data_IF_018534899873
#
_entry.id   IF_018534899873
#
_cell.length_a   1.000
_cell.length_b   1.000
_cell.length_c   1.000
_cell.angle_alpha   90.00
_cell.angle_beta   90.00
_cell.angle_gamma   90.00
#
_symmetry.space_group_name_H-M   'P 1'
#
loop_
_entity.id
_entity.type
_entity.pdbx_description
1 polymer ?
#
# COMPACT_ATOMS: atom_id res chain seq x y z
N UNK A 1 -3.82 24.86 7.58
CA UNK A 1 -3.93 23.58 8.17
C UNK A 1 -3.54 22.73 8.96
N UNK A 2 -3.10 22.57 10.09
CA UNK A 2 -2.38 20.97 10.15
C UNK A 2 -2.17 19.61 9.44
N UNK A 3 -1.45 18.91 9.51
CA UNK A 3 -1.32 17.27 8.49
C UNK A 3 -2.62 16.31 9.66
N UNK A 4 -2.55 16.67 11.01
CA UNK A 4 -3.69 16.10 11.69
C UNK A 4 -4.93 16.46 11.45
N UNK A 5 -5.44 17.68 11.20
CA UNK A 5 -6.39 18.31 10.71
C UNK A 5 -6.81 17.81 9.62
N UNK A 6 -6.04 17.99 8.52
CA UNK A 6 -6.32 17.74 7.46
C UNK A 6 -6.53 15.83 7.00
N UNK A 7 -6.04 15.37 8.13
CA UNK A 7 -6.23 13.69 7.88
C UNK A 7 -7.68 13.69 8.20
N UNK A 8 -7.82 13.97 9.66
CA UNK A 8 -9.50 14.11 10.52
C UNK A 8 -10.59 14.44 9.36
N UNK A 9 -10.33 15.90 8.72
CA UNK A 9 -11.15 16.44 7.80
C UNK A 9 -11.35 15.47 6.67
N UNK A 10 -10.16 14.87 5.66
CA UNK A 10 -10.46 14.43 5.04
C UNK A 10 -11.41 12.85 5.19
N UNK A 11 -10.97 12.28 6.28
CA UNK A 11 -11.63 10.95 6.80
C UNK A 11 -12.91 11.36 6.78
N UNK A 12 -13.36 12.37 7.74
CA UNK A 12 -15.24 12.66 7.71
C UNK A 12 -15.95 12.70 6.34
N UNK A 13 -14.89 13.30 5.67
CA UNK A 13 -15.72 13.78 4.08
C UNK A 13 -15.38 12.71 3.58
N UNK A 14 -14.60 11.93 3.62
CA UNK A 14 -14.41 10.32 3.05
C UNK A 14 -16.04 9.16 3.17
N UNK A 15 -15.97 9.76 4.41
CA UNK A 15 -17.50 9.07 5.63
C UNK A 15 -16.95 7.78 6.37
N UNK A 16 -15.49 8.02 7.00
CA UNK A 16 -14.61 7.27 7.64
C UNK A 16 -14.51 8.17 9.20
N UNK A 17 -14.53 7.39 9.83
CA UNK A 17 -13.68 7.94 11.59
C UNK A 17 -12.41 6.85 11.82
N UNK A 18 -11.66 7.74 11.66
CA UNK A 18 -9.89 7.15 11.94
C UNK A 18 -10.32 7.19 13.63
N UNK A 19 -9.78 5.88 14.01
CA UNK A 19 -8.89 5.82 15.63
C UNK A 19 -8.02 7.31 15.95
N UNK A 20 -8.25 8.10 16.90
CA UNK A 20 -6.86 8.63 17.19
C UNK A 20 -5.40 8.22 17.18
N UNK A 21 -5.42 7.31 17.60
CA UNK A 21 -4.04 6.01 17.76
C UNK A 21 -3.44 6.38 16.12
N UNK A 22 -4.52 5.96 14.96
CA UNK A 22 -3.71 5.60 13.75
C UNK A 22 -3.20 7.20 12.82
N UNK A 23 -4.32 8.13 13.35
CA UNK A 23 -4.33 9.64 12.71
C UNK A 23 -2.99 9.83 13.65
N UNK A 24 -2.80 10.19 14.76
CA UNK A 24 -1.25 10.13 15.75
C UNK A 24 0.05 9.29 14.90
N UNK A 25 -0.40 7.88 14.28
CA UNK A 25 0.57 7.23 13.95
C UNK A 25 1.00 7.85 12.09
N UNK A 26 0.02 8.27 11.62
CA UNK A 26 0.20 8.88 10.64
C UNK A 26 0.86 10.02 10.70
N UNK A 27 0.40 11.04 11.67
CA UNK A 27 1.21 12.30 11.72
C UNK A 27 2.54 12.14 11.92
N UNK A 28 3.28 11.13 13.11
CA UNK A 28 4.82 10.69 13.36
C UNK A 28 5.31 10.19 12.28
N UNK A 29 4.81 9.79 11.30
CA UNK A 29 5.32 9.25 9.76
C UNK A 29 5.39 10.48 8.72
N UNK A 30 4.28 11.28 9.00
CA UNK A 30 4.45 12.90 8.06
C UNK A 30 5.25 13.00 7.96
N UNK A 31 5.43 13.65 9.56
CA UNK A 31 6.76 14.28 10.19
C UNK A 31 8.25 14.18 10.14
N UNK A 32 8.84 12.57 9.94
CA UNK A 32 9.51 11.51 9.87
C UNK A 32 9.76 11.62 8.14
N UNK A 33 8.79 11.62 7.12
CA UNK A 33 8.41 11.86 5.66
C UNK A 33 9.46 13.45 5.84
N UNK A 34 8.81 13.95 5.86
CA UNK A 34 8.90 15.69 5.82
C UNK A 34 10.02 15.32 6.20
N UNK A 35 10.97 14.89 7.09
CA UNK A 35 12.44 15.02 7.81
C UNK A 35 13.09 14.47 6.59
N UNK A 36 13.35 13.76 6.24
CA UNK A 36 13.95 12.37 5.03
C UNK A 36 13.62 13.67 3.83
N UNK A 37 12.15 13.74 3.47
CA UNK A 37 12.15 14.10 2.11
C UNK A 37 13.12 15.36 1.61
N UNK A 38 13.95 16.48 2.85
CA UNK A 38 14.73 17.40 2.33
C UNK A 38 16.30 17.19 1.76
N UNK A 39 16.20 15.53 1.44
CA UNK A 39 17.82 15.36 1.63
C UNK A 39 17.45 13.81 0.32
N UNK A 40 16.63 13.35 0.55
CA UNK A 40 16.35 11.73 0.03
C UNK A 40 15.20 11.62 -1.47
N UNK A 41 14.27 13.00 -1.85
CA UNK A 41 13.21 12.86 -2.63
C UNK A 41 12.56 11.69 -2.64
N UNK A 42 11.85 11.25 -1.29
CA UNK A 42 11.00 10.09 -0.93
C UNK A 42 9.75 10.32 -1.69
N UNK A 43 9.18 11.42 -1.70
CA UNK A 43 7.93 11.83 -2.54
C UNK A 43 7.75 13.55 -2.89
N UNK A 44 6.84 13.68 -3.91
CA UNK A 44 6.68 14.81 -4.44
C UNK A 44 5.42 15.62 -3.81
N UNK A 45 4.26 14.89 -3.13
CA UNK A 45 3.50 15.48 -2.50
C UNK A 45 3.96 15.54 -1.05
N UNK A 46 4.21 17.04 -0.42
CA UNK A 46 4.83 17.51 0.57
C UNK A 46 3.45 18.06 1.53
N UNK A 47 2.29 18.66 0.64
CA UNK A 47 1.31 19.64 0.90
C UNK A 47 0.52 18.84 2.07
N UNK A 48 0.12 19.51 3.72
CA UNK A 48 -0.49 18.52 4.66
C UNK A 48 -1.92 17.53 3.74
N UNK A 49 -2.44 18.78 3.47
CA UNK A 49 -3.70 18.21 2.77
C UNK A 49 -4.01 17.47 1.70
N UNK A 50 -2.89 17.59 0.81
CA UNK A 50 -2.58 16.89 -0.96
C UNK A 50 -2.37 15.25 0.09
N UNK A 51 -1.07 15.47 1.18
CA UNK A 51 -0.53 14.01 1.06
C UNK A 51 -1.61 13.08 2.43
N UNK A 52 -2.34 14.08 3.24
CA UNK A 52 -3.48 13.33 3.95
C UNK A 52 -4.58 12.57 3.06
N UNK A 53 -4.79 13.03 1.94
CA UNK A 53 -5.74 12.58 0.97
C UNK A 53 -4.75 11.61 0.03
N UNK A 54 -4.05 11.90 -0.83
CA UNK A 54 -3.60 11.18 -2.20
C UNK A 54 -2.59 10.10 -1.62
N UNK A 55 -1.89 10.47 0.00
CA UNK A 55 -1.47 8.90 0.50
C UNK A 55 -1.69 8.22 1.20
N UNK A 56 -2.46 8.96 2.21
CA UNK A 56 -2.67 8.43 4.06
C UNK A 56 -4.06 7.65 3.18
N UNK A 57 -4.97 8.40 3.24
CA UNK A 57 -6.32 7.83 2.67
C UNK A 57 -6.52 7.03 1.58
N UNK A 58 -6.11 7.51 0.41
CA UNK A 58 -5.96 6.46 -0.43
C UNK A 58 -5.28 4.88 -0.32
N UNK A 59 -4.43 5.28 0.58
CA UNK A 59 -3.56 3.44 1.23
C UNK A 59 -4.91 3.23 2.32
N UNK A 60 -5.21 4.10 3.69
CA UNK A 60 -6.52 3.03 4.16
C UNK A 60 -7.44 2.74 3.79
N UNK A 61 -8.07 3.79 3.38
CA UNK A 61 -9.42 3.46 3.25
C UNK A 61 -10.31 2.27 2.60
N UNK A 62 -9.47 1.63 1.60
CA UNK A 62 -9.80 0.27 1.27
C UNK A 62 -9.46 -1.02 1.89
N UNK A 63 -8.21 -0.65 2.51
CA UNK A 63 -8.19 -1.56 3.58
C UNK A 63 -8.84 -1.59 5.04
N UNK A 64 -9.40 -0.60 5.86
CA UNK A 64 -9.90 -0.47 7.24
C UNK A 64 -11.33 -1.54 7.46
N UNK A 65 -12.39 -1.89 6.37
CA UNK A 65 -13.42 -2.82 6.80
C UNK A 65 -12.88 -4.09 5.65
N UNK A 66 -11.16 -4.15 6.07
CA UNK A 66 -10.98 -5.71 5.08
C UNK A 66 -10.22 -6.66 5.80
N UNK A 67 -10.70 -7.84 6.19
CA UNK A 67 -10.44 -9.06 6.72
C UNK A 67 -8.66 -8.98 6.89
N UNK A 68 -8.01 -8.69 8.29
CA UNK A 68 -6.37 -8.57 7.74
C UNK A 68 -6.39 -10.20 7.78
N UNK A 69 -4.90 -10.22 6.28
CA UNK A 69 -4.55 -11.55 6.44
C UNK A 69 -3.61 -12.22 7.38
N UNK A 70 -2.98 -12.93 7.58
CA UNK A 70 -1.58 -13.54 8.26
C UNK A 70 -0.37 -12.69 7.73
N UNK A 71 0.25 -13.05 6.32
CA UNK A 71 0.97 -12.24 6.33
C UNK A 71 0.62 -11.24 4.76
N UNK A 72 1.77 -10.05 5.19
CA UNK A 72 1.59 -9.46 3.35
C UNK A 72 3.24 -9.00 3.14
N UNK A 73 2.96 -9.08 1.66
CA UNK A 73 4.19 -8.41 1.10
C UNK A 73 3.81 -7.15 0.36
N UNK A 74 4.63 -6.13 0.33
CA UNK A 74 4.76 -4.81 0.00
C UNK A 74 5.52 -4.81 -0.86
N UNK A 75 5.29 -4.65 -2.43
CA UNK A 75 6.30 -4.66 -3.22
C UNK A 75 6.85 -2.90 -4.18
N UNK A 76 7.83 -2.55 -3.88
CA UNK A 76 8.48 -1.37 -3.61
C UNK A 76 7.43 -0.41 -2.53
N UNK A 77 7.85 -0.18 -1.48
CA UNK A 77 7.59 0.50 -0.53
C UNK A 77 7.54 1.82 -0.41
N UNK A 78 8.93 2.30 -1.12
CA UNK A 78 8.93 3.71 -1.24
C UNK A 78 9.11 4.21 0.02
N UNK A 79 8.19 5.22 -0.06
CA UNK A 79 8.24 5.74 1.29
C UNK A 79 7.29 5.58 2.47
N UNK A 80 6.64 4.39 2.26
CA UNK A 80 5.60 3.22 3.38
C UNK A 80 4.19 2.98 2.26
N UNK A 81 4.09 3.49 1.31
CA UNK A 81 2.66 3.17 0.67
C UNK A 81 2.35 2.46 -0.49
N UNK A 82 2.07 1.59 0.02
CA UNK A 82 0.53 1.06 0.98
C UNK A 82 0.96 0.58 2.21
N UNK A 83 2.14 -0.21 2.65
CA UNK A 83 2.68 -1.25 3.17
C UNK A 83 2.87 -0.62 4.38
N UNK A 84 3.63 0.13 5.37
CA UNK A 84 3.78 0.97 6.66
C UNK A 84 1.44 1.37 6.83
N UNK A 85 1.16 1.81 5.69
CA UNK A 85 -0.26 2.03 6.01
C UNK A 85 -0.80 0.46 6.51
N UNK A 86 -1.05 0.01 5.98
CA UNK A 86 -1.70 -1.78 5.75
C UNK A 86 -0.52 -2.23 7.45
N UNK A 87 0.26 -2.31 7.46
CA UNK A 87 0.62 -2.62 8.84
C UNK A 87 -0.14 -1.85 10.32
N UNK A 88 -0.45 -0.53 9.83
CA UNK A 88 -1.42 0.39 10.76
C UNK A 88 -2.91 -0.21 10.70
N UNK A 89 -3.53 -0.42 9.81
CA UNK A 89 -4.92 -1.10 9.64
C UNK A 89 -4.38 -2.43 9.90
N UNK A 90 -3.81 -3.53 9.81
CA UNK A 90 -3.83 -4.63 9.87
C UNK A 90 -2.61 -4.87 11.10
N UNK A 91 -2.95 -4.53 12.57
CA UNK A 91 -1.92 -4.78 12.99
C UNK A 91 -1.32 -6.22 13.49
N UNK A 92 -2.25 -7.48 13.33
CA UNK A 92 -2.18 -8.79 13.70
C UNK A 92 -1.67 -9.44 12.37
N UNK A 93 -1.46 -8.58 11.46
CA UNK A 93 -0.63 -9.63 9.88
C UNK A 93 0.75 -8.74 10.09
N UNK A 94 1.35 -9.85 9.69
CA UNK A 94 3.10 -9.59 9.66
C UNK A 94 3.66 -8.98 8.21
N UNK A 95 3.84 -7.87 8.12
CA UNK A 95 4.55 -7.45 7.11
C UNK A 95 5.74 -7.69 6.49
N UNK A 96 6.17 -7.72 5.32
CA UNK A 96 7.28 -7.71 4.61
C UNK A 96 7.34 -6.78 3.76
N UNK A 97 8.32 -5.25 3.77
CA UNK A 97 8.50 -3.87 2.91
C UNK A 97 9.84 -4.69 1.94
N UNK A 98 9.52 -4.53 0.90
CA UNK A 98 10.58 -4.56 -0.29
C UNK A 98 10.55 -3.56 -1.08
N UNK A 99 12.07 -2.91 -0.82
CA UNK A 99 12.62 -1.54 -1.33
C UNK A 99 14.01 -1.50 -2.08
N UNK A 100 14.57 -1.88 -3.14
CA UNK A 100 15.55 -1.92 -3.77
C UNK A 100 16.60 -0.95 -3.40
N UNK A 101 15.94 0.62 -3.18
CA UNK A 101 17.01 1.51 -3.16
C UNK A 101 16.82 1.55 -1.19
N UNK A 102 18.65 1.56 -1.03
CA UNK A 102 19.22 1.22 0.48
C UNK A 102 18.40 2.65 1.30
N UNK A 103 18.67 3.65 0.86
CA UNK A 103 18.07 4.82 1.88
C UNK A 103 17.03 5.20 1.62
N UNK A 104 15.88 4.52 0.72
CA UNK A 104 14.04 4.65 0.93
C UNK A 104 14.15 3.08 1.89
N UNK A 105 14.94 2.12 2.36
CA UNK A 105 15.04 0.86 2.81
C UNK A 105 15.12 1.27 4.50
N UNK A 106 16.56 2.32 4.54
CA UNK A 106 16.95 2.89 5.50
C UNK A 106 15.73 3.69 6.86
N UNK A 107 15.19 4.60 5.39
CA UNK A 107 13.54 4.90 6.03
C UNK A 107 12.65 4.64 6.57
N UNK A 108 12.58 3.21 5.88
CA UNK A 108 11.52 2.69 6.05
C UNK A 108 11.80 1.78 7.31
N UNK A 109 13.00 1.38 7.16
CA UNK A 109 13.25 0.34 9.01
C UNK A 109 13.51 1.49 9.98
N UNK A 110 13.70 3.08 10.06
CA UNK A 110 13.33 3.74 11.19
C UNK A 110 11.49 4.11 11.19
N UNK A 111 11.21 4.31 10.49
CA UNK A 111 9.80 4.55 10.42
C UNK A 111 8.94 3.44 10.67
N UNK A 112 9.17 2.25 10.53
CA UNK A 112 8.49 0.52 10.97
C UNK A 112 9.02 0.95 12.77
N UNK A 113 10.08 1.04 12.78
CA UNK A 113 10.70 1.19 15.00
C UNK A 113 9.83 2.33 14.96
N UNK A 114 9.93 3.72 14.43
CA UNK A 114 9.00 4.77 15.68
C UNK A 114 7.36 4.76 15.30
N UNK A 115 7.08 3.69 14.67
CA UNK A 115 5.40 3.46 14.71
C UNK A 115 5.20 2.32 15.44
N UNK A 116 6.33 1.49 15.85
CA UNK A 116 6.35 -0.03 16.48
C UNK A 116 5.57 -1.00 15.62
N UNK A 117 5.64 -1.25 14.22
CA UNK A 117 4.53 -1.69 13.31
C UNK A 117 5.29 -3.26 13.58
N UNK A 118 4.45 -4.51 13.50
CA UNK A 118 5.48 -5.63 13.35
C UNK A 118 4.90 -5.91 11.67
N UNK A 119 6.21 -5.25 11.07
CA UNK A 119 6.65 -5.03 10.03
C UNK A 119 8.42 -5.20 9.81
N UNK A 120 8.74 -5.73 8.44
CA UNK A 120 10.39 -6.10 8.79
C UNK A 120 10.52 -5.08 6.94
N UNK A 121 11.96 -4.67 6.70
CA UNK A 121 12.24 -4.06 6.09
C UNK A 121 13.35 -5.09 5.16
N UNK A 122 13.06 -5.16 3.87
CA UNK A 122 13.87 -6.26 2.91
C UNK A 122 14.66 -5.05 1.42
N UNK A 123 16.29 -5.10 2.07
CA UNK A 123 16.37 -4.10 0.94
C UNK A 123 16.60 -5.87 -0.33
N UNK A 124 16.00 -5.21 -1.15
CA UNK A 124 15.93 -6.30 -2.67
C UNK A 124 15.25 -5.70 -3.49
N UNK A 125 15.74 -6.46 -5.30
CA UNK A 125 14.90 -6.46 -5.64
C UNK A 125 13.75 -7.55 -6.58
N UNK A 126 12.50 -7.14 -7.13
CA UNK A 126 11.26 -7.84 -7.12
C UNK A 126 11.92 -9.57 -7.74
N UNK A 127 12.76 -9.40 -8.29
CA UNK A 127 13.37 -10.81 -8.76
C UNK A 127 14.30 -11.61 -7.68
N UNK A 128 14.51 -11.28 -6.43
CA UNK A 128 15.20 -11.66 -5.48
C UNK A 128 14.41 -12.29 -4.98
N UNK A 129 14.68 -13.89 -4.19
CA UNK A 129 14.34 -14.73 -3.40
C UNK A 129 13.52 -13.72 -2.58
N UNK A 130 12.36 -13.30 -2.11
CA UNK A 130 11.94 -13.28 -1.03
C UNK A 130 10.15 -14.13 -0.40
N UNK A 131 9.98 -14.02 0.86
CA UNK A 131 9.13 -14.36 1.12
C UNK A 131 7.32 -13.92 0.49
N UNK A 132 6.89 -15.29 0.46
CA UNK A 132 6.08 -14.98 0.04
C UNK A 132 4.47 -15.03 1.37
N UNK A 133 3.28 -13.77 0.40
CA UNK A 133 2.74 -12.66 1.27
C UNK A 133 1.46 -13.70 1.29
N UNK A 134 0.08 -13.80 2.02
CA UNK A 134 -1.29 -13.48 1.64
C UNK A 134 -1.67 -12.93 1.25
N UNK A 135 -1.31 -11.91 1.00
CA UNK A 135 -1.69 -10.32 -0.06
C UNK A 135 -0.09 -10.05 -0.08
N UNK A 136 -0.17 -9.74 -1.31
CA UNK A 136 1.07 -9.15 -2.68
C UNK A 136 0.43 -7.32 -2.80
N UNK A 137 1.22 -6.43 -2.08
CA UNK A 137 0.53 -5.24 -2.36
C UNK A 137 1.44 -4.45 -3.12
N UNK A 138 0.76 -3.25 -4.07
CA UNK A 138 1.65 -2.75 -5.08
C UNK A 138 0.77 -1.68 -5.64
N UNK A 139 1.53 -0.61 -5.10
CA UNK A 139 1.28 0.82 -5.48
C UNK A 139 2.06 1.58 -6.60
N UNK A 140 1.68 1.86 -7.45
CA UNK A 140 2.29 2.37 -8.48
C UNK A 140 3.98 2.59 -8.82
N UNK A 141 4.15 0.57 -8.50
CA UNK A 141 5.69 0.41 -8.55
C UNK A 141 5.98 -0.32 -10.14
N UNK A 142 4.92 -0.91 -10.36
CA UNK A 142 5.07 -0.93 -12.34
C UNK A 142 3.91 -0.62 -13.00
N UNK A 143 3.88 -0.61 -14.35
CA UNK A 143 2.99 -0.06 -15.46
C UNK A 143 2.41 -1.41 -15.52
N UNK A 144 1.19 -1.30 -16.66
CA UNK A 144 0.60 -2.20 -16.85
C UNK A 144 2.02 -2.97 -18.01
N UNK A 145 1.50 -4.26 -17.73
CA UNK A 145 2.54 -5.19 -19.00
C UNK A 145 3.76 -6.27 -17.87
N UNK A 146 3.73 -5.28 -16.76
CA UNK A 146 4.86 -5.53 -16.06
C UNK A 146 4.50 -5.87 -14.35
N UNK A 147 3.30 -5.97 -14.63
CA UNK A 147 2.71 -6.32 -12.89
C UNK A 147 2.79 -8.18 -12.65
N UNK A 148 2.85 -8.71 -13.59
CA UNK A 148 3.16 -9.74 -13.63
C UNK A 148 4.59 -10.73 -12.73
N UNK A 149 5.25 -9.59 -12.84
CA UNK A 149 6.22 -9.93 -11.51
C UNK A 149 5.53 -10.43 -10.03
N UNK A 150 4.79 -9.66 -9.97
CA UNK A 150 4.13 -9.85 -8.42
C UNK A 150 3.54 -10.93 -8.06
N UNK A 151 3.03 -11.78 -9.10
CA UNK A 151 2.30 -13.31 -8.87
C UNK A 151 3.75 -14.33 -8.31
N UNK A 152 4.75 -14.07 -8.49
CA UNK A 152 5.92 -14.74 -8.36
C UNK A 152 5.84 -14.70 -6.77
N UNK A 153 4.97 -13.71 -6.06
CA UNK A 153 5.24 -13.31 -4.41
C UNK A 153 3.96 -13.68 -3.37
N UNK A 154 3.12 -14.10 -4.42
CA UNK A 154 1.94 -14.46 -3.74
C UNK A 154 1.83 -16.09 -3.36
N UNK A 155 1.39 -15.87 -2.07
CA UNK A 155 0.82 -17.42 -1.57
C UNK A 155 0.18 -18.28 -2.50
N UNK A 156 -0.09 -19.62 -2.11
CA UNK A 156 -1.23 -20.51 -3.51
C UNK A 156 -2.25 -20.28 -3.23
N UNK A 157 -3.25 -19.91 -2.11
CA UNK A 157 -4.29 -19.32 -1.94
C UNK A 157 -4.11 -17.60 -1.80
N UNK A 158 -3.24 -16.87 -1.92
CA UNK A 158 -3.50 -15.00 -1.48
C UNK A 158 -3.59 -14.63 -2.87
N UNK A 159 -3.78 -13.35 -2.68
CA UNK A 159 -3.73 -12.33 -3.62
C UNK A 159 -2.77 -11.32 -4.03
N UNK A 160 -3.09 -11.11 -5.02
CA UNK A 160 -2.61 -9.67 -5.54
C UNK A 160 -3.05 -8.60 -5.60
N UNK A 161 -2.78 -7.30 -5.24
CA UNK A 161 -3.39 -6.22 -4.91
C UNK A 161 -2.94 -5.33 -5.51
N UNK A 162 -3.18 -4.05 -6.18
CA UNK A 162 -2.95 -3.42 -6.78
C UNK A 162 -3.62 -2.33 -7.03
N UNK A 163 -3.20 -1.26 -6.33
CA UNK A 163 -4.12 0.28 -6.33
C UNK A 163 -4.12 1.07 -7.71
N UNK A 164 -5.27 1.13 -8.20
CA UNK A 164 -5.75 1.34 -9.24
C UNK A 164 -7.05 2.23 -9.87
N UNK A 165 -7.54 2.33 -10.79
CA UNK A 165 -8.98 3.16 -11.28
C UNK A 165 -10.09 2.19 -11.67
N UNK A 166 -10.87 2.57 -11.52
CA UNK A 166 -12.22 1.58 -12.10
C UNK A 166 -12.24 1.26 -13.84
N UNK A 167 -11.38 2.29 -14.34
CA UNK A 167 -11.25 2.16 -15.75
C UNK A 167 -9.73 0.83 -16.12
N UNK A 168 -9.26 0.91 -15.35
CA UNK A 168 -7.75 -0.53 -15.61
C UNK A 168 -8.61 -1.87 -15.29
N UNK A 169 -9.55 -1.82 -15.06
CA UNK A 169 -10.31 -2.88 -14.85
C UNK A 169 -10.25 -4.00 -16.02
N UNK A 170 -11.11 -3.96 -17.28
CA UNK A 170 -10.39 -4.38 -18.90
C UNK A 170 -9.17 -5.03 -18.62
N UNK A 171 -8.19 -3.91 -19.13
CA UNK A 171 -6.79 -3.96 -18.72
C UNK A 171 -6.02 -5.07 -17.85
N UNK A 172 -6.57 -4.86 -16.42
CA UNK A 172 -6.30 -5.93 -15.46
C UNK A 172 -6.56 -7.18 -15.92
N UNK A 173 -7.82 -7.59 -16.34
CA UNK A 173 -8.21 -9.06 -16.30
C UNK A 173 -7.64 -9.44 -17.54
N UNK A 174 -7.35 -8.83 -18.51
CA UNK A 174 -6.75 -9.24 -19.82
C UNK A 174 -4.70 -9.67 -19.11
N UNK A 175 -4.03 -9.08 -18.30
CA UNK A 175 -2.56 -8.95 -18.24
C UNK A 175 -3.02 -10.00 -17.09
N UNK A 176 -4.21 -10.46 -15.84
CA UNK A 176 -3.93 -11.74 -14.96
C UNK A 176 -3.97 -13.12 -15.77
N UNK A 177 -4.61 -12.80 -16.52
CA UNK A 177 -5.07 -14.10 -17.46
C UNK A 177 -3.69 -14.44 -17.91
N UNK A 178 -2.66 -14.09 -18.44
CA UNK A 178 -1.23 -14.09 -19.20
C UNK A 178 -0.82 -14.65 -17.84
N UNK A 179 -0.60 -14.22 -16.51
CA UNK A 179 -0.24 -15.00 -15.84
C UNK A 179 -1.12 -16.15 -14.95
N UNK A 180 -1.47 -16.63 -15.77
CA UNK A 180 -2.24 -18.06 -15.10
C UNK A 180 -3.07 -17.71 -13.59
N UNK A 181 -3.44 -16.17 -13.70
CA UNK A 181 -4.52 -15.79 -12.48
C UNK A 181 -5.70 -15.56 -12.98
N UNK A 182 -6.56 -15.37 -12.12
CA UNK A 182 -7.92 -14.58 -12.55
C UNK A 182 -8.35 -13.48 -11.43
N UNK A 183 -8.72 -12.74 -12.34
CA UNK A 183 -9.27 -11.54 -11.71
C UNK A 183 -10.33 -11.68 -10.69
N UNK A 184 -10.57 -10.93 -9.29
CA UNK A 184 -11.78 -11.17 -8.48
C UNK A 184 -12.00 -9.60 -8.48
N UNK A 185 -13.33 -9.40 -7.87
CA UNK A 185 -14.10 -8.53 -7.69
C UNK A 185 -13.06 -7.15 -6.93
N UNK A 186 -13.13 -5.93 -8.04
CA UNK A 186 -12.26 -4.86 -7.60
C UNK A 186 -12.87 -4.49 -6.36
N UNK A 187 -12.54 -4.28 -5.23
CA UNK A 187 -12.61 -3.11 -4.04
C UNK A 187 -12.56 -1.73 -4.48
N UNK A 188 -14.22 -1.46 -4.44
CA UNK A 188 -14.24 0.13 -5.07
C UNK A 188 -14.20 0.98 -3.77
N UNK A 189 -13.62 2.60 -3.48
CA UNK A 189 -13.62 3.32 -2.68
C UNK A 189 -13.33 4.62 -2.91
N UNK A 190 -13.85 6.00 -2.06
CA UNK A 190 -13.99 6.90 -2.82
C UNK A 190 -13.00 7.86 -1.59
N UNK A 191 -12.00 8.21 -1.60
CA UNK A 191 -11.37 9.70 -0.98
C UNK A 191 -11.84 10.73 -1.74
N UNK A 192 -12.20 11.77 -0.98
CA UNK A 192 -13.21 13.16 -1.01
C UNK A 192 -12.07 13.81 -1.48
N UNK A 193 -12.11 14.55 -2.75
CA UNK A 193 -11.03 15.07 -3.67
C UNK A 193 -10.12 14.81 -4.53
N UNK A 194 -10.62 13.15 -4.43
CA UNK A 194 -9.68 12.18 -5.72
C UNK A 194 -10.69 11.65 -6.81
N UNK A 195 -10.48 11.29 -7.79
CA UNK A 195 -11.29 10.29 -8.63
C UNK A 195 -11.38 8.98 -7.86
N UNK A 196 -12.59 8.40 -8.75
CA UNK A 196 -13.28 7.24 -7.96
C UNK A 196 -11.47 6.28 -8.14
N UNK A 197 -11.64 5.07 -6.85
CA UNK A 197 -10.16 4.35 -7.09
C UNK A 197 -10.87 2.78 -6.60
N UNK A 198 -9.91 1.92 -7.07
CA UNK A 198 -10.17 0.84 -6.60
C UNK A 198 -8.86 -0.12 -5.98
N UNK A 199 -9.25 -1.58 -5.38
CA UNK A 199 -8.07 -2.33 -5.77
C UNK A 199 -8.49 -3.62 -6.65
N UNK A 200 -7.38 -3.40 -7.61
CA UNK A 200 -7.44 -4.25 -8.46
C UNK A 200 -6.99 -5.48 -7.90
N UNK A 201 -7.99 -6.76 -7.68
CA UNK A 201 -7.10 -8.19 -7.18
C UNK A 201 -7.36 -9.41 -8.26
N UNK A 202 -6.72 -10.54 -8.20
CA UNK A 202 -6.24 -10.95 -8.77
C UNK A 202 -5.69 -12.45 -7.55
N UNK A 203 -5.90 -13.98 -7.63
CA UNK A 203 -5.71 -14.94 -7.38
C UNK A 203 -5.21 -15.79 -8.18
N UNK A 204 -4.40 -16.74 -7.77
CA UNK A 204 -4.41 -18.21 -8.91
C UNK A 204 -5.67 -18.80 -9.57
N UNK A 205 -5.66 -19.23 -10.72
CA UNK A 205 -6.91 -19.90 -11.13
C UNK A 205 -6.39 -21.30 -10.69
N UNK A 206 -7.20 -21.85 -10.35
CA UNK A 206 -7.50 -23.46 -9.98
C UNK A 206 -6.98 -23.91 -11.27
N UNK A 207 -6.21 -24.93 -11.35
CA UNK A 207 -5.24 -25.77 -12.03
C UNK A 207 -7.08 -26.67 -12.45
N UNK A 208 -7.86 -26.34 -13.80
CA UNK A 208 -8.95 -27.25 -13.94
C UNK A 208 -7.96 -28.42 -14.75
#
# INVERSE_FOLDING_TARGET
MTFVESVRSAARRSGVDLPEAMIDACARHFALLGTWNRTHNLTRIVEPEEAARAHYLDCLMPLLDWPAPATFVDIGSGAGFPGLLAALAWPQARGTLIEPARKRASFLTLAVHALALDARVRVAGIVEQVELGDRVLSRATFPPGERAKLAGRVADEGEVVVWGHPHDLSTWEAEVATWGFRSLPARHYRVEGLEPRCLLRATRGTAT
#
